data_IF_345089942834
#
_entry.id   IF_345089942834
#
_cell.length_a   1.000
_cell.length_b   1.000
_cell.length_c   1.000
_cell.angle_alpha   90.00
_cell.angle_beta   90.00
_cell.angle_gamma   90.00
#
_symmetry.space_group_name_H-M   'P 1'
#
loop_
_entity.id
_entity.type
_entity.pdbx_description
1 polymer ?
#
# COMPACT_ATOMS: atom_id res chain seq x y z
N UNK A 1 44.07 -14.08 -0.33
CA UNK A 1 43.79 -13.33 -1.67
C UNK A 1 42.17 -13.82 -1.28
N UNK A 2 41.55 -12.74 -0.99
CA UNK A 2 40.38 -12.31 -1.22
C UNK A 2 39.72 -12.02 -2.55
N UNK A 3 39.16 -12.68 -3.37
CA UNK A 3 38.64 -12.41 -4.67
C UNK A 3 38.32 -11.15 -5.26
N UNK A 4 39.06 -10.12 -5.91
CA UNK A 4 38.45 -8.64 -6.15
C UNK A 4 37.22 -8.73 -6.47
N UNK A 5 36.87 -9.71 -7.27
CA UNK A 5 35.06 -9.77 -7.09
C UNK A 5 34.07 -9.97 -6.15
N UNK A 6 34.63 -10.87 -5.25
CA UNK A 6 34.12 -10.54 -3.80
C UNK A 6 33.77 -9.54 -3.24
N UNK A 7 34.70 -8.25 -3.29
CA UNK A 7 34.84 -7.08 -2.81
C UNK A 7 34.12 -6.01 -3.60
N UNK A 8 33.99 -6.38 -4.85
CA UNK A 8 33.29 -5.37 -5.97
C UNK A 8 31.56 -6.18 -5.97
N UNK A 9 31.29 -7.32 -5.78
CA UNK A 9 30.32 -7.96 -5.57
C UNK A 9 29.02 -7.05 -4.21
N UNK A 10 30.39 -6.94 -2.60
CA UNK A 10 29.90 -6.53 -1.72
C UNK A 10 29.67 -5.17 -1.90
N UNK A 11 30.70 -4.44 -2.73
CA UNK A 11 30.47 -2.72 -2.71
C UNK A 11 29.17 -2.22 -3.80
N UNK A 12 28.89 -3.30 -4.79
CA UNK A 12 27.37 -2.98 -5.89
C UNK A 12 25.98 -3.41 -4.71
N UNK A 13 26.28 -4.31 -3.51
CA UNK A 13 25.05 -5.10 -2.44
C UNK A 13 25.19 -3.89 -1.88
N UNK A 14 26.08 -2.90 -1.44
CA UNK A 14 26.31 -2.26 -0.45
C UNK A 14 25.71 -0.52 -0.77
N UNK A 15 26.08 -0.22 -2.40
CA UNK A 15 25.66 0.62 -3.14
C UNK A 15 23.97 0.51 -3.54
N UNK A 16 23.66 -0.98 -3.61
CA UNK A 16 22.41 -0.80 -3.79
C UNK A 16 21.25 -0.77 -2.77
N UNK A 17 21.90 -1.16 -1.35
CA UNK A 17 21.36 -1.34 -0.01
C UNK A 17 21.19 0.29 0.27
N UNK A 18 22.50 0.90 0.13
CA UNK A 18 22.61 2.27 -0.11
C UNK A 18 21.39 3.25 -0.59
N UNK A 19 21.33 2.84 -2.47
CA UNK A 19 20.41 3.56 -3.41
C UNK A 19 18.73 3.66 -2.57
N UNK A 20 18.10 2.24 -2.43
CA UNK A 20 17.05 1.84 -1.80
C UNK A 20 16.91 2.92 -0.70
N UNK A 21 17.59 3.42 0.02
CA UNK A 21 17.47 4.72 1.30
C UNK A 21 17.30 5.85 0.85
N UNK A 22 18.16 6.50 -0.07
CA UNK A 22 18.18 7.49 -0.65
C UNK A 22 17.78 8.56 -1.69
N UNK A 23 16.60 7.34 -2.33
CA UNK A 23 15.38 7.37 -3.03
C UNK A 23 14.04 7.60 -1.92
N UNK A 24 14.53 7.70 -0.73
CA UNK A 24 13.32 8.09 0.26
C UNK A 24 14.01 9.86 0.48
N UNK A 25 14.19 10.33 -1.10
CA UNK A 25 14.05 12.05 -1.14
C UNK A 25 12.32 12.44 -1.25
N UNK A 26 11.45 11.59 0.14
CA UNK A 26 10.03 11.76 -0.20
C UNK A 26 9.65 11.78 1.20
N UNK A 27 10.48 13.09 2.06
CA UNK A 27 10.45 13.42 3.28
C UNK A 27 10.31 14.79 3.59
N UNK A 28 9.83 15.07 2.54
CA UNK A 28 8.91 16.36 2.39
C UNK A 28 7.42 16.06 2.74
N UNK A 29 7.27 15.70 4.31
CA UNK A 29 5.85 15.61 4.75
C UNK A 29 4.94 14.48 4.32
N UNK A 30 4.65 13.17 4.36
CA UNK A 30 3.87 11.85 4.55
C UNK A 30 2.53 12.79 5.30
N UNK A 31 2.89 13.27 6.22
CA UNK A 31 1.61 14.53 6.76
C UNK A 31 0.87 15.35 5.39
N UNK A 32 1.73 15.81 4.62
CA UNK A 32 0.47 16.54 3.73
C UNK A 32 -0.32 15.83 2.70
N UNK A 33 0.10 14.89 2.20
CA UNK A 33 -0.79 13.58 1.38
C UNK A 33 -1.75 13.58 2.09
N UNK A 34 -2.96 14.02 1.39
CA UNK A 34 -4.03 13.89 1.79
C UNK A 34 -4.61 13.14 0.45
N UNK A 35 -5.35 11.83 0.29
CA UNK A 35 -6.11 11.41 -0.50
C UNK A 35 -7.53 12.56 -0.31
N UNK A 36 -8.34 12.28 -1.59
CA UNK A 36 -10.19 13.02 -1.76
C UNK A 36 -10.91 11.81 -2.00
N UNK A 37 -12.20 12.23 -1.16
CA UNK A 37 -13.24 11.61 -2.27
C UNK A 37 -13.34 10.64 -3.29
N UNK A 38 -12.81 11.47 -3.87
CA UNK A 38 -13.07 10.97 -5.85
C UNK A 38 -11.76 9.80 -5.86
N UNK A 39 -10.32 9.94 -5.26
CA UNK A 39 -9.71 9.25 -5.18
C UNK A 39 -10.20 7.69 -4.85
N UNK A 40 -10.79 7.49 -3.87
CA UNK A 40 -11.88 6.60 -3.23
C UNK A 40 -13.07 5.61 -4.39
N UNK A 41 -13.48 6.68 -4.84
CA UNK A 41 -14.43 6.25 -5.59
C UNK A 41 -13.97 6.06 -6.92
N UNK A 42 -12.98 6.20 -7.42
CA UNK A 42 -11.87 5.97 -8.58
C UNK A 42 -11.14 3.82 -8.00
N UNK A 43 -10.73 3.99 -7.22
CA UNK A 43 -10.51 3.32 -6.14
C UNK A 43 -11.28 1.96 -6.37
N UNK A 44 -12.57 2.20 -6.35
CA UNK A 44 -13.84 1.27 -5.80
C UNK A 44 -14.61 1.09 -7.46
N UNK A 45 -14.08 1.76 -8.24
CA UNK A 45 -14.60 1.51 -9.75
C UNK A 45 -13.71 0.17 -10.14
N UNK A 46 -12.58 0.53 -9.76
CA UNK A 46 -11.23 -0.10 -10.47
C UNK A 46 -11.18 -1.60 -9.93
N UNK A 47 -12.24 -1.97 -8.95
CA UNK A 47 -11.92 -3.23 -8.24
C UNK A 47 -12.63 -4.37 -9.02
N UNK A 48 -11.62 -5.49 -9.27
CA UNK A 48 -12.06 -6.39 -10.17
C UNK A 48 -13.52 -6.85 -9.39
N UNK A 49 -14.29 -7.54 -10.73
CA UNK A 49 -15.66 -8.28 -10.19
C UNK A 49 -14.69 -9.89 -9.80
N UNK A 50 -15.21 -10.36 -8.43
CA UNK A 50 -14.16 -11.37 -7.89
C UNK A 50 -15.91 -11.90 -7.41
N UNK A 51 -16.11 -13.36 -7.72
CA UNK A 51 -17.02 -14.27 -7.29
C UNK A 51 -17.06 -13.98 -5.42
N UNK A 52 -15.58 -14.85 -4.78
CA UNK A 52 -15.46 -14.97 -3.73
C UNK A 52 -14.88 -13.67 -3.04
N UNK A 53 -15.71 -13.97 -1.44
CA UNK A 53 -15.19 -12.93 -0.38
C UNK A 53 -13.89 -12.84 -0.18
N UNK A 54 -13.32 -11.67 0.28
CA UNK A 54 -11.89 -11.94 1.16
C UNK A 54 -12.60 -12.51 2.71
N UNK A 55 -11.09 -13.12 3.54
CA UNK A 55 -11.45 -13.00 4.74
C UNK A 55 -12.62 -12.21 6.12
N UNK A 56 -12.59 -11.39 5.01
CA UNK A 56 -13.96 -10.51 6.00
C UNK A 56 -15.33 -10.80 5.51
N UNK A 57 -15.44 -11.39 4.55
CA UNK A 57 -16.38 -11.62 3.97
C UNK A 57 -17.18 -10.88 3.19
N UNK A 58 -16.60 -9.65 2.95
CA UNK A 58 -17.03 -8.47 2.03
C UNK A 58 -16.58 -8.82 0.78
N UNK A 59 -17.61 -8.80 -0.21
CA UNK A 59 -17.55 -8.70 -1.84
C UNK A 59 -17.15 -7.44 -2.43
N UNK A 60 -16.47 -7.23 -3.39
CA UNK A 60 -16.52 -5.88 -4.00
C UNK A 60 -17.21 -5.82 -4.58
N UNK A 61 -18.70 -6.23 -4.71
CA UNK A 61 -20.12 -5.90 -5.10
C UNK A 61 -20.96 -5.31 -3.64
N UNK A 62 -20.17 -6.09 -2.66
CA UNK A 62 -21.04 -4.97 -1.47
C UNK A 62 -19.87 -3.51 -1.76
N UNK A 63 -19.01 -3.21 -1.70
CA UNK A 63 -18.06 -2.54 -1.56
C UNK A 63 -18.28 -1.30 -2.78
N UNK A 64 -18.84 -1.71 -4.00
CA UNK A 64 -20.00 -0.74 -4.96
C UNK A 64 -21.22 -0.31 -5.10
N UNK A 65 -21.46 -1.35 -4.10
CA UNK A 65 -22.82 -0.96 -3.50
C UNK A 65 -23.11 -0.27 -1.89
N UNK A 66 -22.09 0.65 -1.65
CA UNK A 66 -22.19 1.57 -0.72
C UNK A 66 -23.12 2.67 -0.28
N UNK A 67 -23.16 3.53 -0.08
CA UNK A 67 -23.54 4.42 0.05
C UNK A 67 -22.96 5.55 -0.24
N UNK A 68 -22.98 6.80 -0.81
CA UNK A 68 -22.25 7.82 -0.76
C UNK A 68 -21.32 8.16 0.56
N UNK A 69 -22.13 8.77 1.36
CA UNK A 69 -21.62 9.34 2.65
C UNK A 69 -20.30 8.26 2.99
N UNK A 70 -20.47 6.85 3.16
CA UNK A 70 -19.65 5.87 3.40
C UNK A 70 -17.83 6.41 2.69
N UNK A 71 -17.92 6.89 1.80
CA UNK A 71 -16.97 7.05 0.38
C UNK A 71 -16.45 8.18 1.54
N UNK A 72 -17.10 9.21 1.89
CA UNK A 72 -16.04 9.88 2.88
C UNK A 72 -15.78 9.88 3.98
N UNK A 73 -16.32 8.85 4.83
CA UNK A 73 -15.71 7.92 6.05
C UNK A 73 -14.62 7.17 5.74
N UNK A 74 -14.38 6.32 4.29
CA UNK A 74 -13.31 5.33 4.18
C UNK A 74 -12.57 6.34 3.78
N UNK A 75 -12.58 7.60 2.92
CA UNK A 75 -11.57 8.53 2.69
C UNK A 75 -10.61 9.06 4.11
N UNK A 76 -11.22 9.28 4.95
CA UNK A 76 -11.09 9.78 6.68
C UNK A 76 -10.40 8.74 7.40
N UNK A 77 -10.98 7.53 7.06
CA UNK A 77 -9.95 6.21 7.21
C UNK A 77 -8.76 6.12 7.00
N UNK A 78 -9.14 5.97 5.87
CA UNK A 78 -7.44 5.83 4.61
C UNK A 78 -6.80 6.65 5.43
N UNK A 79 -6.73 8.06 5.09
CA UNK A 79 -5.75 9.20 5.75
C UNK A 79 -4.98 8.88 6.97
N UNK A 80 -6.07 8.80 7.77
CA UNK A 80 -6.05 8.73 9.05
C UNK A 80 -4.72 7.63 9.43
N UNK A 81 -4.64 6.14 8.79
CA UNK A 81 -3.93 4.89 8.55
C UNK A 81 -2.89 5.22 7.99
N UNK A 82 -3.16 6.14 6.69
CA UNK A 82 -1.40 6.30 6.27
C UNK A 82 -0.60 7.43 6.75
N UNK A 83 -1.11 8.40 7.47
CA UNK A 83 -0.66 9.20 7.90
C UNK A 83 -0.05 8.33 9.62
N UNK A 84 -0.81 7.90 9.92
CA UNK A 84 0.21 7.23 11.02
C UNK A 84 0.86 5.70 10.59
N UNK A 85 0.84 5.41 9.28
CA UNK A 85 1.56 4.60 9.15
C UNK A 85 1.14 3.06 9.84
N UNK A 86 0.05 3.06 10.33
CA UNK A 86 -0.42 1.70 10.77
C UNK A 86 -1.53 0.74 9.93
N UNK A 87 -0.77 -0.25 9.54
CA UNK A 87 -1.43 -1.10 8.76
C UNK A 87 -1.62 -2.52 9.52
N UNK A 88 -3.09 -2.78 9.65
CA UNK A 88 -3.57 -4.28 10.64
C UNK A 88 -2.25 -5.60 9.89
N UNK A 89 -2.27 -6.33 10.48
CA UNK A 89 -1.11 -7.56 9.96
C UNK A 89 -1.69 -8.53 9.20
N UNK A 90 -3.05 -8.11 9.52
CA UNK A 90 -4.17 -9.25 8.10
C UNK A 90 -3.40 -8.04 6.73
N UNK A 91 -3.50 -7.55 6.81
CA UNK A 91 -3.28 -6.89 5.19
C UNK A 91 -1.60 -7.48 4.53
N UNK A 92 -0.96 -7.99 5.28
CA UNK A 92 0.11 -8.38 5.03
C UNK A 92 -0.21 -10.16 4.69
N UNK A 93 -1.28 -10.69 5.14
CA UNK A 93 -1.94 -11.70 5.04
C UNK A 93 -2.53 -12.16 3.82
N UNK A 94 -3.49 -11.22 3.56
CA UNK A 94 -4.49 -11.64 2.45
C UNK A 94 -3.76 -11.12 0.98
N UNK A 95 -2.35 -10.63 1.33
CA UNK A 95 -1.56 -10.39 0.16
C UNK A 95 -1.43 -12.24 -0.37
N UNK A 96 -0.91 -12.42 0.76
CA UNK A 96 -0.20 -14.18 0.15
C UNK A 96 -1.59 -15.41 0.09
N UNK A 97 -2.74 -15.20 0.42
CA UNK A 97 -4.14 -16.03 0.21
C UNK A 97 -4.94 -15.37 -1.28
N UNK A 98 -4.29 -14.22 -1.96
CA UNK A 98 -4.75 -14.15 -3.23
C UNK A 98 -4.23 -14.72 -4.32
N UNK A 99 -3.75 -16.10 -4.29
CA UNK A 99 -3.29 -17.14 -5.13
C UNK A 99 -4.65 -18.14 -5.76
#
# INVERSE_FOLDING_TARGET
MTNDLEKEAVDVWTLNSLADIDDIEFTSSQSDLKFSVQDIKDAIRSLRSKKSSGFDQVSNTMIRLLPEHYHALLTQAYNDLFRNAQWGSEWKTARNMSQ
#
